data_IF_701334926351
#
_entry.id   IF_701334926351
#
_cell.length_a   1.000
_cell.length_b   1.000
_cell.length_c   1.000
_cell.angle_alpha   90.00
_cell.angle_beta   90.00
_cell.angle_gamma   90.00
#
_symmetry.space_group_name_H-M   'P 1'
#
loop_
_entity.id
_entity.type
_entity.pdbx_description
1 polymer ?
#
# COMPACT_ATOMS: atom_id res chain seq x y z
N UNK A 1 -15.28 -13.10 -5.38
CA UNK A 1 -13.40 -12.66 -5.79
C UNK A 1 -13.47 -13.62 -3.99
N UNK A 2 -12.55 -14.77 -4.78
CA UNK A 2 -11.91 -16.25 -4.03
C UNK A 2 -10.89 -16.71 -4.66
N UNK A 3 -9.73 -16.72 -4.99
CA UNK A 3 -8.60 -16.77 -5.96
C UNK A 3 -7.31 -16.29 -5.47
N UNK A 4 -7.26 -16.66 -4.31
CA UNK A 4 -5.65 -16.50 -3.39
C UNK A 4 -4.83 -16.97 -4.29
N UNK A 5 -3.75 -16.86 -4.23
CA UNK A 5 -2.85 -17.88 -4.66
C UNK A 5 -3.03 -19.45 -3.59
N UNK A 6 -2.49 -20.59 -3.56
CA UNK A 6 -2.47 -21.86 -2.29
C UNK A 6 -1.77 -21.39 -1.89
N UNK A 7 -2.32 -20.45 -0.53
CA UNK A 7 -1.68 -20.51 1.04
C UNK A 7 -2.32 -21.49 2.06
N UNK A 8 -0.99 -21.85 2.62
CA UNK A 8 -0.56 -22.86 3.64
C UNK A 8 -0.85 -22.36 4.93
N UNK A 9 -1.68 -22.24 5.82
CA UNK A 9 -1.28 -21.58 7.56
C UNK A 9 -0.99 -20.71 7.44
N UNK A 10 -1.21 -19.64 6.45
CA UNK A 10 -0.58 -18.32 6.10
C UNK A 10 0.56 -18.20 5.43
N UNK A 11 0.99 -19.00 4.63
CA UNK A 11 2.44 -19.57 4.16
C UNK A 11 2.14 -19.73 2.61
N UNK A 12 2.53 -18.63 1.74
CA UNK A 12 3.04 -19.10 0.32
C UNK A 12 4.20 -19.79 0.08
N UNK A 13 4.65 -20.89 -0.37
CA UNK A 13 5.96 -21.78 -0.34
C UNK A 13 6.29 -21.80 -1.92
N UNK A 14 6.92 -21.07 -2.65
CA UNK A 14 7.14 -20.78 -4.30
C UNK A 14 7.68 -22.83 -4.27
N UNK A 15 7.84 -22.56 -5.60
CA UNK A 15 8.20 -24.27 -6.44
C UNK A 15 9.80 -24.19 -5.75
N UNK A 16 10.68 -23.03 -5.93
CA UNK A 16 11.97 -22.86 -6.01
C UNK A 16 12.04 -23.53 -4.30
N UNK A 17 11.20 -23.15 -3.29
CA UNK A 17 11.18 -23.05 -1.83
C UNK A 17 11.28 -24.79 -0.86
N UNK A 18 10.53 -25.85 -2.24
CA UNK A 18 9.79 -26.87 -1.81
C UNK A 18 10.66 -27.32 -1.43
N UNK A 19 10.54 -28.92 -0.60
CA UNK A 19 11.58 -29.91 -0.65
C UNK A 19 12.39 -30.05 -1.86
N UNK A 20 12.01 -30.48 -2.70
CA UNK A 20 12.62 -30.76 -4.21
C UNK A 20 13.13 -29.27 -5.10
N UNK A 21 12.97 -28.18 -4.23
CA UNK A 21 13.51 -26.80 -5.30
C UNK A 21 14.66 -26.45 -4.81
N UNK A 22 15.53 -25.64 -5.69
CA UNK A 22 16.96 -25.50 -5.59
C UNK A 22 17.25 -24.56 -4.38
N UNK A 23 16.31 -24.00 -3.61
CA UNK A 23 16.55 -22.63 -2.17
C UNK A 23 16.00 -23.77 -1.24
N UNK A 24 15.48 -24.92 -1.17
CA UNK A 24 15.00 -25.99 -0.04
C UNK A 24 15.69 -25.42 1.00
N UNK A 25 15.25 -25.27 2.40
CA UNK A 25 16.06 -24.55 3.70
C UNK A 25 16.79 -23.65 3.83
N UNK A 26 16.63 -23.14 2.49
CA UNK A 26 17.24 -21.42 2.29
C UNK A 26 16.58 -20.30 1.90
N UNK A 27 15.38 -20.98 1.71
CA UNK A 27 14.90 -19.47 1.95
C UNK A 27 14.13 -18.55 2.95
N UNK A 28 13.97 -17.44 2.53
CA UNK A 28 13.99 -15.89 3.75
C UNK A 28 12.74 -15.69 3.68
N UNK A 29 11.98 -15.01 4.65
CA UNK A 29 10.79 -14.79 4.38
C UNK A 29 10.50 -13.16 4.04
N UNK A 30 9.37 -13.04 3.51
CA UNK A 30 9.02 -11.84 2.91
C UNK A 30 7.72 -11.76 3.83
N UNK A 31 7.69 -10.64 4.42
CA UNK A 31 6.07 -10.45 5.71
C UNK A 31 5.37 -9.39 4.83
N UNK A 32 4.17 -9.88 4.82
CA UNK A 32 3.07 -9.51 4.35
C UNK A 32 1.82 -9.08 5.67
N UNK A 33 1.03 -8.64 5.60
CA UNK A 33 -0.05 -8.05 6.65
C UNK A 33 -1.09 -9.22 6.03
N UNK A 34 -2.07 -8.69 5.80
CA UNK A 34 -3.18 -9.65 4.75
C UNK A 34 -3.46 -10.30 3.44
N UNK A 35 -3.59 -11.27 3.53
CA UNK A 35 -4.12 -12.06 1.83
C UNK A 35 -4.87 -11.49 0.88
N UNK A 36 -5.62 -10.39 1.17
CA UNK A 36 -6.24 -9.36 0.55
C UNK A 36 -5.79 -8.11 -0.10
N UNK A 37 -4.47 -7.45 0.68
CA UNK A 37 -4.45 -6.59 0.37
C UNK A 37 -3.01 -6.22 -1.00
N UNK A 38 -2.73 -8.31 -1.81
CA UNK A 38 -2.13 -8.25 -2.70
C UNK A 38 -3.04 -9.07 -3.17
N UNK A 39 -3.46 -9.31 -4.61
CA UNK A 39 -4.21 -10.42 -5.08
C UNK A 39 -3.36 -11.43 -5.82
N UNK A 40 -1.88 -11.87 -5.21
CA UNK A 40 -0.79 -12.71 -5.77
C UNK A 40 -0.11 -12.10 -6.70
N UNK A 41 0.50 -10.87 -6.89
CA UNK A 41 1.34 -10.12 -7.37
C UNK A 41 2.44 -10.53 -6.46
N UNK A 42 3.11 -10.53 -5.34
CA UNK A 42 4.04 -11.03 -4.77
C UNK A 42 4.48 -12.14 -4.77
N UNK A 43 3.48 -13.13 -4.89
CA UNK A 43 3.72 -14.79 -5.12
C UNK A 43 4.27 -14.86 -6.79
N UNK A 44 3.76 -14.28 -7.48
CA UNK A 44 3.94 -14.17 -8.50
C UNK A 44 5.62 -13.37 -8.86
N UNK A 45 6.10 -12.57 -8.57
CA UNK A 45 7.49 -11.82 -8.85
C UNK A 45 8.09 -12.96 -8.43
N UNK A 46 8.24 -12.89 -6.73
CA UNK A 46 8.59 -14.02 -6.71
C UNK A 46 9.04 -15.82 -6.77
N UNK A 47 7.60 -16.56 -7.54
CA UNK A 47 8.06 -17.32 -8.26
C UNK A 47 8.76 -17.04 -10.06
N UNK A 48 8.26 -15.87 -10.27
CA UNK A 48 9.08 -15.79 -11.90
C UNK A 48 10.65 -14.92 -11.98
N UNK A 49 10.73 -14.36 -10.84
CA UNK A 49 12.25 -13.84 -10.50
C UNK A 49 12.90 -15.11 -10.12
N UNK A 50 12.20 -16.71 -9.34
CA UNK A 50 13.18 -17.38 -8.89
C UNK A 50 13.73 -17.00 -7.82
N UNK A 51 12.95 -16.12 -6.72
CA UNK A 51 13.83 -15.46 -5.17
C UNK A 51 13.59 -16.46 -4.49
N UNK A 52 14.18 -16.94 -3.56
CA UNK A 52 14.40 -17.63 -2.31
C UNK A 52 14.01 -16.71 -1.06
N UNK A 53 12.84 -16.87 -1.52
CA UNK A 53 11.50 -16.04 -0.49
C UNK A 53 10.30 -17.09 -0.31
N UNK A 54 9.73 -16.95 0.61
CA UNK A 54 8.35 -17.20 0.87
C UNK A 54 7.14 -15.93 1.19
N UNK A 55 5.85 -16.12 1.13
CA UNK A 55 5.28 -15.03 1.98
C UNK A 55 4.71 -15.63 2.90
N UNK A 56 4.90 -14.39 4.04
CA UNK A 56 4.21 -15.06 4.96
C UNK A 56 3.11 -14.13 5.71
N UNK A 57 1.96 -14.42 5.62
CA UNK A 57 1.19 -13.83 6.15
C UNK A 57 0.90 -13.43 8.15
N UNK A 58 0.99 -12.37 8.40
CA UNK A 58 1.14 -11.72 9.52
C UNK A 58 -0.10 -11.45 10.47
N UNK A 59 -1.10 -11.15 9.47
CA UNK A 59 -2.14 -10.39 9.88
C UNK A 59 -2.06 -9.12 10.80
N UNK A 60 -2.73 -9.39 12.29
CA UNK A 60 -2.39 -7.84 13.00
C UNK A 60 -1.35 -7.88 13.81
N UNK A 61 -0.26 -8.98 13.95
CA UNK A 61 0.62 -9.41 14.07
C UNK A 61 2.03 -8.56 13.13
N UNK A 62 1.29 -8.41 12.44
CA UNK A 62 2.58 -7.40 11.50
C UNK A 62 3.05 -6.54 11.91
N UNK A 63 2.71 -5.01 12.60
CA UNK A 63 3.51 -4.28 13.07
C UNK A 63 4.46 -4.55 14.34
N UNK A 64 3.77 -5.46 15.12
CA UNK A 64 4.69 -5.89 16.09
C UNK A 64 6.17 -6.44 15.56
N UNK A 65 5.74 -7.41 14.69
CA UNK A 65 6.74 -8.40 13.97
C UNK A 65 7.99 -7.38 13.29
N UNK A 66 7.42 -6.65 12.89
CA UNK A 66 8.40 -5.46 12.54
C UNK A 66 8.99 -4.98 13.01
N UNK A 67 8.22 -4.38 14.21
CA UNK A 67 9.10 -3.85 14.89
C UNK A 67 10.35 -4.33 15.44
N UNK A 68 10.11 -5.61 15.98
CA UNK A 68 11.03 -6.56 16.64
C UNK A 68 12.16 -6.64 15.63
N UNK A 69 11.98 -7.32 14.66
CA UNK A 69 12.62 -7.51 13.34
C UNK A 69 13.97 -5.52 13.24
N UNK A 70 13.33 -4.74 13.07
CA UNK A 70 14.25 -3.41 13.54
C UNK A 70 14.97 -2.91 14.35
N UNK A 71 14.55 -3.33 15.54
CA UNK A 71 15.12 -3.40 16.51
C UNK A 71 16.10 -4.72 17.02
N UNK A 72 16.22 -5.83 16.03
CA UNK A 72 17.28 -6.60 16.06
C UNK A 72 18.50 -7.00 15.33
N UNK A 73 17.94 -5.58 14.09
CA UNK A 73 18.29 -5.49 12.70
C UNK A 73 19.81 -5.38 13.11
N UNK A 74 20.84 -6.25 12.24
CA UNK A 74 22.22 -5.74 12.36
C UNK A 74 22.79 -6.32 10.54
N UNK A 75 24.00 -6.42 10.62
CA UNK A 75 24.49 -7.14 9.27
C UNK A 75 24.64 -8.03 8.76
N UNK A 76 23.78 -9.31 9.61
CA UNK A 76 23.57 -10.54 9.23
C UNK A 76 21.93 -10.55 8.80
N UNK A 77 21.38 -9.83 9.85
CA UNK A 77 19.81 -9.75 10.09
C UNK A 77 19.15 -8.81 9.74
N UNK A 78 18.28 -8.81 8.00
CA UNK A 78 17.52 -7.91 7.19
C UNK A 78 16.40 -8.17 7.45
N UNK A 79 15.55 -7.01 7.36
CA UNK A 79 13.54 -7.38 7.72
C UNK A 79 13.39 -7.09 5.67
N UNK A 80 12.70 -8.07 5.36
CA UNK A 80 11.76 -8.09 4.59
C UNK A 80 9.89 -7.94 4.51
N UNK A 81 9.74 -6.67 3.97
CA UNK A 81 8.10 -6.88 3.69
C UNK A 81 7.43 -6.19 2.47
N UNK A 82 6.07 -6.57 2.68
CA UNK A 82 5.47 -5.97 1.51
C UNK A 82 4.41 -4.61 2.28
N UNK A 83 4.79 -3.51 1.90
CA UNK A 83 4.34 -2.00 1.88
C UNK A 83 3.85 -1.16 1.19
N UNK A 84 3.16 -0.34 1.07
CA UNK A 84 2.94 0.90 0.48
C UNK A 84 3.67 2.18 0.79
N UNK A 85 3.37 3.06 -0.05
CA UNK A 85 3.21 4.41 0.27
C UNK A 85 2.59 5.32 -0.75
N UNK A 86 1.56 6.46 -0.19
CA UNK A 86 1.94 7.06 1.15
C UNK A 86 1.59 6.40 2.41
N UNK A 87 2.50 6.54 3.37
CA UNK A 87 1.28 6.00 4.80
C UNK A 87 2.42 6.26 6.25
N UNK A 88 2.06 6.20 7.13
CA UNK A 88 2.41 6.44 8.71
C UNK A 88 4.01 4.96 8.59
N UNK A 89 3.65 4.13 8.56
CA UNK A 89 4.74 3.04 8.20
C UNK A 89 6.33 3.58 8.04
N UNK A 90 6.29 3.88 7.11
CA UNK A 90 7.88 4.85 7.06
C UNK A 90 7.77 6.16 7.74
N UNK A 91 7.25 6.67 9.06
CA UNK A 91 7.93 7.45 9.99
C UNK A 91 8.29 6.48 10.83
N UNK A 92 7.59 5.44 10.93
CA UNK A 92 7.46 4.21 11.86
C UNK A 92 9.00 3.43 12.01
N UNK A 93 9.33 3.15 11.16
CA UNK A 93 10.64 2.12 10.27
C UNK A 93 10.99 2.88 9.29
N UNK A 94 12.49 2.91 9.67
CA UNK A 94 13.47 3.13 8.67
C UNK A 94 13.94 2.12 7.47
N UNK A 95 13.03 2.05 6.38
CA UNK A 95 12.98 1.09 5.57
C UNK A 95 13.26 1.36 4.11
N UNK A 96 13.82 0.78 3.53
CA UNK A 96 14.40 1.16 1.86
C UNK A 96 13.40 0.47 0.78
N UNK A 97 12.81 1.10 -0.44
CA UNK A 97 11.99 0.32 -1.54
C UNK A 97 12.84 -0.86 -2.25
N UNK A 98 12.86 -1.97 -2.16
CA UNK A 98 13.57 -2.85 -3.15
C UNK A 98 13.96 -2.40 -4.34
N UNK A 99 14.85 -2.57 -4.65
CA UNK A 99 14.59 -2.11 -6.44
C UNK A 99 14.51 -3.91 -7.24
N UNK A 100 12.93 -4.12 -7.70
CA UNK A 100 12.84 -4.96 -8.89
C UNK A 100 12.78 -4.40 -9.71
N UNK A 101 12.92 -4.78 -10.73
CA UNK A 101 12.65 -4.73 -12.54
C UNK A 101 12.01 -3.26 -12.66
N UNK A 102 12.06 -2.41 -13.18
CA UNK A 102 10.96 -1.37 -13.41
C UNK A 102 9.39 -2.12 -13.88
N UNK A 103 8.43 -1.44 -13.41
CA UNK A 103 6.83 -1.52 -14.17
C UNK A 103 7.00 -0.88 -15.89
N UNK A 104 6.88 -2.40 -16.32
CA UNK A 104 6.06 -1.66 -17.98
C UNK A 104 4.58 -2.38 -18.09
N UNK A 105 3.73 -1.60 -18.83
CA UNK A 105 2.19 -2.39 -19.28
C UNK A 105 2.67 -3.71 -19.78
N UNK A 106 3.46 -3.81 -20.68
CA UNK A 106 3.82 -5.29 -21.13
C UNK A 106 4.12 -5.73 -20.41
N UNK A 107 5.15 -6.38 -19.35
CA UNK A 107 4.82 -6.78 -18.26
C UNK A 107 3.57 -7.26 -17.43
N UNK A 108 2.99 -6.27 -17.06
CA UNK A 108 1.61 -6.46 -16.72
C UNK A 108 0.95 -7.13 -17.61
N UNK A 109 0.41 -6.91 -18.67
CA UNK A 109 -0.20 -7.48 -19.76
C UNK A 109 -0.13 -8.89 -19.35
N UNK A 110 0.84 -9.85 -19.20
CA UNK A 110 1.25 -11.04 -19.23
C UNK A 110 0.42 -11.69 -17.63
N UNK A 111 -0.17 -10.67 -16.74
CA UNK A 111 -0.55 -11.02 -15.32
C UNK A 111 -2.31 -11.75 -15.39
N UNK A 112 -2.25 -12.85 -15.01
CA UNK A 112 -3.92 -13.13 -14.99
C UNK A 112 -3.90 -13.59 -12.75
N UNK A 113 -4.70 -12.85 -12.89
CA UNK A 113 -4.78 -13.25 -10.83
C UNK A 113 -5.36 -14.62 -10.78
N UNK A 114 -5.81 -14.87 -11.90
CA UNK A 114 -6.72 -16.43 -11.17
C UNK A 114 -5.49 -17.39 -11.33
N UNK A 115 -4.50 -16.92 -11.81
CA UNK A 115 -3.34 -17.94 -11.67
C UNK A 115 -1.78 -17.32 -10.86
N UNK A 116 -2.34 -16.78 -10.12
CA UNK A 116 -1.27 -16.50 -9.01
C UNK A 116 -0.62 -17.46 -8.32
N UNK A 117 0.75 -17.46 -8.69
CA UNK A 117 1.68 -18.63 -7.99
C UNK A 117 2.12 -19.74 -8.85
N UNK A 118 1.78 -19.72 -9.82
CA UNK A 118 2.08 -20.60 -10.86
C UNK A 118 2.44 -20.20 -12.44
N UNK A 119 2.98 -20.73 -13.00
CA UNK A 119 3.67 -21.52 -14.30
C UNK A 119 2.70 -20.74 -15.85
N UNK A 120 1.43 -20.71 -15.20
CA UNK A 120 0.52 -19.96 -16.32
C UNK A 120 -0.08 -18.66 -16.75
N UNK A 121 1.21 -18.13 -15.32
CA UNK A 121 0.47 -16.27 -15.69
C UNK A 121 2.62 -15.97 -15.73
N UNK A 122 2.71 -14.37 -16.09
CA UNK A 122 3.59 -14.07 -15.83
C UNK A 122 3.82 -12.95 -15.37
N UNK A 123 4.66 -11.95 -14.51
CA UNK A 123 4.78 -11.00 -13.55
C UNK A 123 6.42 -10.67 -13.09
N UNK A 124 6.80 -10.37 -13.78
CA UNK A 124 8.92 -9.88 -13.93
C UNK A 124 9.14 -8.92 -13.96
N UNK A 125 8.14 -8.13 -12.95
CA UNK A 125 8.67 -6.60 -12.97
C UNK A 125 7.58 -5.92 -11.72
N UNK A 126 8.18 -4.74 -10.59
CA UNK A 126 7.05 -4.18 -9.58
C UNK A 126 6.22 -3.95 -10.13
N UNK A 127 5.32 -3.08 -9.14
CA UNK A 127 4.00 -2.86 -9.34
C UNK A 127 4.10 -1.34 -9.76
N UNK A 128 2.97 -1.37 -10.80
CA UNK A 128 2.64 0.03 -11.09
C UNK A 128 2.48 1.29 -10.12
N UNK A 129 2.74 2.43 -10.87
CA UNK A 129 2.45 3.68 -9.62
C UNK A 129 0.96 3.77 -9.88
N UNK A 130 0.31 3.70 -8.43
CA UNK A 130 -1.38 3.74 -8.38
C UNK A 130 -1.64 5.14 -8.55
N UNK A 131 -2.37 5.96 -8.76
CA UNK A 131 -3.19 7.14 -8.45
C UNK A 131 -4.26 7.29 -7.58
N UNK A 132 -4.29 7.75 -6.34
CA UNK A 132 -5.47 7.61 -5.55
C UNK A 132 -6.86 7.91 -6.29
N UNK A 133 -7.90 7.89 -6.29
CA UNK A 133 -8.72 7.82 -6.65
C UNK A 133 -10.27 8.61 -5.70
N UNK A 134 -10.89 9.62 -5.99
CA UNK A 134 -11.99 10.01 -5.15
C UNK A 134 -13.06 9.22 -5.86
N UNK A 135 -13.98 8.27 -6.13
CA UNK A 135 -15.22 8.26 -5.95
C UNK A 135 -16.10 8.34 -6.12
N UNK A 136 -17.05 9.14 -6.10
CA UNK A 136 -18.58 9.62 -5.18
C UNK A 136 -19.89 9.15 -5.87
N UNK A 137 -20.81 9.20 -5.04
CA UNK A 137 -21.82 8.99 -5.67
C UNK A 137 -22.46 9.88 -6.84
N UNK A 138 -22.97 9.10 -7.78
CA UNK A 138 -23.40 9.71 -9.26
C UNK A 138 -24.34 10.74 -9.05
N UNK A 139 -25.55 10.19 -8.34
CA UNK A 139 -27.00 11.14 -8.05
C UNK A 139 -26.34 12.53 -7.21
N UNK A 140 -25.81 12.57 -6.05
CA UNK A 140 -25.73 12.99 -5.10
C UNK A 140 -24.40 14.58 -6.16
N UNK A 141 -23.67 13.64 -6.78
CA UNK A 141 -22.59 14.84 -7.38
C UNK A 141 -23.34 15.60 -8.68
N UNK A 142 -24.63 14.89 -9.29
CA UNK A 142 -25.46 15.13 -10.32
C UNK A 142 -26.26 16.55 -9.67
N UNK A 143 -27.03 16.27 -8.48
CA UNK A 143 -27.73 17.30 -8.20
C UNK A 143 -27.09 18.61 -6.98
N UNK A 144 -25.89 18.40 -6.75
CA UNK A 144 -25.10 19.28 -6.36
C UNK A 144 -23.88 19.90 -6.64
N UNK A 145 -24.18 20.65 -7.70
CA UNK A 145 -22.66 21.31 -8.01
C UNK A 145 -21.14 21.78 -7.60
N UNK A 146 -21.82 22.53 -6.19
CA UNK A 146 -20.72 22.54 -5.16
C UNK A 146 -19.86 21.65 -4.84
N UNK A 147 -20.91 20.52 -4.56
CA UNK A 147 -20.12 19.16 -4.30
C UNK A 147 -19.02 18.41 -4.87
N UNK A 148 -19.59 18.39 -6.16
CA UNK A 148 -18.91 17.99 -7.55
C UNK A 148 -17.71 18.97 -7.73
N UNK A 149 -17.53 20.27 -7.52
CA UNK A 149 -16.57 20.84 -8.07
C UNK A 149 -15.30 21.22 -6.80
N UNK A 150 -15.74 20.81 -5.36
CA UNK A 150 -15.38 20.44 -4.19
C UNK A 150 -14.26 19.63 -4.42
N UNK A 151 -15.38 18.58 -4.99
CA UNK A 151 -14.59 16.67 -4.87
C UNK A 151 -13.67 16.97 -6.30
N UNK A 152 -13.87 17.60 -7.13
CA UNK A 152 -12.55 17.66 -8.17
C UNK A 152 -11.53 18.56 -7.94
N UNK A 153 -12.01 19.41 -6.85
CA UNK A 153 -10.52 20.44 -6.47
C UNK A 153 -9.59 19.79 -5.47
N UNK A 154 -10.77 19.17 -4.61
CA UNK A 154 -9.55 18.39 -3.73
C UNK A 154 -8.18 17.57 -4.11
N UNK A 155 -6.72 18.04 -3.67
CA UNK A 155 -5.95 17.16 -4.53
C UNK A 155 -5.05 17.24 -3.36
N UNK A 156 -4.58 15.71 -2.70
CA UNK A 156 -3.13 15.57 -2.23
C UNK A 156 -2.49 14.85 -2.69
N UNK A 157 -1.06 15.33 -2.71
CA UNK A 157 0.00 14.53 -3.21
C UNK A 157 0.62 13.78 -1.55
N UNK A 158 1.72 13.09 -2.25
CA UNK A 158 2.38 12.26 -1.25
C UNK A 158 2.79 12.73 -0.07
N UNK A 159 3.43 14.10 -0.24
CA UNK A 159 4.14 15.31 0.74
C UNK A 159 2.93 15.51 2.03
N UNK A 160 1.40 15.49 1.26
CA UNK A 160 0.51 16.06 2.42
C UNK A 160 0.17 15.06 3.01
N UNK A 161 -0.17 13.72 2.30
CA UNK A 161 -0.54 12.65 3.17
C UNK A 161 1.05 11.97 3.86
N UNK A 162 1.99 11.84 3.46
CA UNK A 162 2.82 11.84 4.73
C UNK A 162 3.03 12.31 5.65
N UNK A 163 2.60 13.99 5.27
CA UNK A 163 2.46 14.89 6.50
C UNK A 163 1.48 14.43 7.85
N UNK A 164 0.52 14.62 7.13
CA UNK A 164 -1.11 13.75 7.68
C UNK A 164 -0.97 12.66 8.54
N UNK A 165 -0.05 11.56 7.74
CA UNK A 165 0.01 10.53 8.67
C UNK A 165 0.80 9.96 9.55
N UNK A 166 2.11 10.69 9.34
CA UNK A 166 3.15 11.32 10.50
C UNK A 166 2.99 11.51 11.57
N UNK A 167 1.28 12.57 11.61
CA UNK A 167 1.19 13.07 13.14
C UNK A 167 0.09 12.18 13.47
N UNK A 168 -0.53 11.17 12.90
CA UNK A 168 -0.96 10.29 13.74
C UNK A 168 -0.12 9.14 14.90
N UNK A 169 -0.98 9.07 16.09
CA UNK A 169 0.57 8.24 17.11
C UNK A 169 -0.01 7.02 16.86
N UNK A 170 0.52 5.87 16.70
CA UNK A 170 0.12 4.48 16.73
C UNK A 170 -0.25 4.10 17.95
N UNK A 171 0.02 4.81 19.15
CA UNK A 171 -0.61 4.73 20.68
C UNK A 171 -1.86 5.25 20.93
N UNK A 172 -2.29 6.16 19.84
CA UNK A 172 -3.45 6.91 20.18
C UNK A 172 -3.32 8.22 20.98
N UNK A 173 -2.23 8.81 21.14
CA UNK A 173 -2.08 10.00 21.69
C UNK A 173 -2.43 10.94 21.15
N UNK A 174 -2.14 10.96 19.89
CA UNK A 174 -2.80 11.72 18.78
C UNK A 174 -4.27 10.80 17.67
N UNK A 175 -5.16 11.16 17.72
CA UNK A 175 -6.12 10.87 16.72
C UNK A 175 -6.28 11.32 15.38
N UNK A 176 -7.06 10.70 14.71
CA UNK A 176 -6.71 10.81 12.92
C UNK A 176 -7.36 11.89 12.89
N UNK A 177 -8.77 12.45 14.02
CA UNK A 177 -9.22 13.93 13.71
C UNK A 177 -8.52 15.01 14.36
N UNK A 178 -7.94 14.88 15.20
CA UNK A 178 -6.77 15.84 15.75
C UNK A 178 -5.79 16.23 14.45
N UNK A 179 -5.05 15.11 13.98
CA UNK A 179 -4.22 15.04 13.34
C UNK A 179 -4.83 15.96 11.86
N UNK A 180 -5.90 15.68 11.72
CA UNK A 180 -6.58 16.42 10.59
C UNK A 180 -6.85 17.80 10.73
N UNK A 181 -7.44 18.13 12.23
CA UNK A 181 -7.57 19.37 12.25
C UNK A 181 -6.85 20.34 12.56
N UNK A 182 -5.76 19.53 12.75
CA UNK A 182 -3.95 20.08 13.16
C UNK A 182 -3.82 20.95 11.02
N UNK A 183 -3.86 19.83 11.14
CA UNK A 183 -3.04 20.00 9.31
C UNK A 183 -4.42 21.02 8.58
N UNK A 184 -5.09 20.99 8.70
CA UNK A 184 -6.47 21.76 7.92
C UNK A 184 -6.29 23.35 7.94
N UNK A 185 -5.90 23.44 9.66
CA UNK A 185 -5.79 24.52 10.33
C UNK A 185 -4.17 25.56 9.57
N UNK A 186 -3.17 24.39 9.78
CA UNK A 186 -1.85 25.37 9.22
C UNK A 186 -2.14 25.37 7.73
N UNK A 187 -2.61 24.60 6.68
CA UNK A 187 -2.23 24.70 5.49
C UNK A 187 -3.59 25.40 5.04
N UNK A 188 -4.71 26.33 5.24
CA UNK A 188 -5.79 26.86 5.37
C UNK A 188 -5.35 27.84 3.78
N UNK A 189 -4.51 28.83 4.09
CA UNK A 189 -4.25 29.41 2.74
C UNK A 189 -3.31 28.68 1.99
N UNK A 190 -2.08 27.95 2.02
CA UNK A 190 -1.54 27.63 1.30
C UNK A 190 -1.67 26.56 0.06
N UNK A 191 -2.39 25.70 0.75
CA UNK A 191 -3.08 24.47 0.04
C UNK A 191 -4.58 24.31 -0.02
N UNK A 192 -5.36 24.15 0.82
CA UNK A 192 -6.72 23.85 0.62
C UNK A 192 -7.68 24.61 0.47
N UNK A 193 -7.72 25.97 0.63
CA UNK A 193 -8.79 27.27 0.70
C UNK A 193 -9.06 27.12 -0.79
N UNK A 194 -7.95 26.97 -1.69
CA UNK A 194 -8.33 27.22 -3.51
C UNK A 194 -9.24 25.95 -3.73
N UNK A 195 -9.71 24.99 -2.88
CA UNK A 195 -10.03 23.83 -3.25
C UNK A 195 -11.92 24.16 -2.83
N UNK A 196 -12.35 25.16 -2.31
CA UNK A 196 -13.75 26.05 -1.62
C UNK A 196 -14.62 26.56 -3.00
N UNK A 197 -15.18 25.59 -3.36
CA UNK A 197 -15.69 26.74 -4.40
C UNK A 197 -16.46 27.75 -3.83
N UNK A 198 -16.81 29.08 -5.09
CA UNK A 198 -17.48 29.89 -4.59
C UNK A 198 -18.87 29.67 -4.30
N UNK A 199 -19.79 30.32 -3.00
CA UNK A 199 -20.98 30.04 -3.15
C UNK A 199 -21.82 30.53 -3.98
N UNK A 200 -23.24 30.47 -4.41
CA UNK A 200 -23.97 30.14 -5.35
C UNK A 200 -24.00 31.90 -4.89
N UNK A 201 -25.16 32.54 -6.47
CA UNK A 201 -25.16 33.67 -6.12
C UNK A 201 -26.69 33.79 -4.97
N UNK A 202 -26.67 34.78 -4.37
CA UNK A 202 -27.55 34.67 -3.23
C UNK A 202 -27.49 34.23 -2.06
N UNK A 203 -26.61 33.43 -1.90
CA UNK A 203 -26.03 32.77 -0.47
C UNK A 203 -25.46 34.14 0.32
N UNK A 204 -25.89 34.35 1.59
CA UNK A 204 -25.77 35.34 2.40
C UNK A 204 -24.84 34.08 2.96
N UNK A 205 -23.15 34.66 3.62
CA UNK A 205 -22.26 34.18 4.70
C UNK A 205 -23.08 34.83 5.96
N UNK A 206 -22.89 33.90 7.16
CA UNK A 206 -23.59 34.50 8.12
C UNK A 206 -22.61 35.50 8.88
#
# INVERSE_FOLDING_TARGET
MNNSPPCTNGVYIPPQCQPTGRYHGQCRELWHNYPNLNRGESEQIIHDLGLPLVVVYLGDSFYAHVADCVAARNATRSCLVYYWTPDSFHSMFPMDKVALPSYTSACWSGFDVNLAGSAGTSLKCGWPPEALHKIGNTEALKSNAILREFVANVKLGDGELKQMMGDVDPNNATTVAVAACKWVREHRESFWHAWIPQPPPGYRTP
#
